data_IF_070769219613
#
_entry.id   IF_070769219613
#
_cell.length_a   1.000
_cell.length_b   1.000
_cell.length_c   1.000
_cell.angle_alpha   90.00
_cell.angle_beta   90.00
_cell.angle_gamma   90.00
#
_symmetry.space_group_name_H-M   'P 1'
#
loop_
_entity.id
_entity.type
_entity.pdbx_description
1 polymer ?
#
# COMPACT_ATOMS: atom_id res chain seq x y z
N UNK A 1 1.95 26.08 -17.31
CA UNK A 1 1.65 24.36 -18.19
C UNK A 1 1.19 23.66 -16.81
N UNK A 2 0.12 22.62 -16.97
CA UNK A 2 -0.11 22.02 -15.95
C UNK A 2 0.97 21.08 -15.90
N UNK A 3 1.33 20.33 -14.79
CA UNK A 3 2.26 19.06 -14.83
C UNK A 3 1.58 18.09 -15.11
N UNK A 4 2.35 17.21 -15.84
CA UNK A 4 1.19 15.62 -16.15
C UNK A 4 1.23 15.24 -15.19
N UNK A 5 0.33 14.24 -16.12
CA UNK A 5 -0.33 12.99 -14.69
C UNK A 5 -0.08 11.61 -15.17
N UNK A 6 -0.64 10.45 -14.32
CA UNK A 6 -0.11 9.40 -14.59
C UNK A 6 -1.03 9.05 -15.74
N UNK A 7 -2.34 9.72 -15.87
CA UNK A 7 -3.16 9.84 -16.61
C UNK A 7 -3.21 10.02 -18.13
N UNK A 8 -2.33 11.23 -18.44
CA UNK A 8 -1.66 11.68 -19.40
C UNK A 8 -0.80 10.59 -19.87
N UNK A 9 0.22 10.32 -19.35
CA UNK A 9 1.37 9.21 -19.66
C UNK A 9 0.70 8.08 -19.88
N UNK A 10 -0.70 7.83 -19.62
CA UNK A 10 -1.37 6.18 -20.40
C UNK A 10 -2.19 6.68 -21.20
N UNK A 11 -2.10 7.87 -21.88
CA UNK A 11 -3.11 8.84 -22.58
C UNK A 11 -1.95 8.82 -24.11
N UNK A 12 -0.96 8.98 -24.12
CA UNK A 12 0.14 9.37 -24.61
C UNK A 12 0.81 7.87 -25.11
N UNK A 13 1.34 7.00 -24.50
CA UNK A 13 1.94 6.05 -24.44
C UNK A 13 0.90 4.53 -24.23
N UNK A 14 0.22 4.21 -24.16
CA UNK A 14 -0.44 3.21 -23.77
C UNK A 14 -0.63 2.17 -25.07
N UNK A 15 -1.03 3.23 -26.41
CA UNK A 15 -1.21 2.10 -27.57
C UNK A 15 0.04 1.24 -27.92
N UNK A 16 0.86 2.59 -28.18
CA UNK A 16 2.46 2.13 -27.99
C UNK A 16 2.94 0.70 -27.20
N UNK A 17 2.53 0.81 -25.81
CA UNK A 17 2.77 -0.39 -24.81
C UNK A 17 2.00 -1.53 -25.65
N UNK A 18 0.60 -1.08 -25.88
CA UNK A 18 0.17 -2.49 -26.22
C UNK A 18 0.93 -3.09 -27.70
N UNK A 19 1.72 -2.69 -28.22
CA UNK A 19 2.39 -3.18 -29.49
C UNK A 19 3.87 -4.42 -29.16
N UNK A 20 4.39 -4.11 -27.78
CA UNK A 20 5.66 -4.58 -26.96
C UNK A 20 4.93 -5.66 -25.93
N UNK A 21 3.75 -5.79 -25.33
CA UNK A 21 3.50 -5.60 -24.81
C UNK A 21 1.56 -6.24 -23.61
N UNK A 22 1.60 -7.51 -23.63
CA UNK A 22 0.42 -7.87 -23.04
C UNK A 22 0.01 -8.09 -21.60
N UNK A 23 -0.98 -6.66 -21.53
CA UNK A 23 -1.54 -6.45 -20.09
C UNK A 23 -2.45 -7.84 -19.57
N UNK A 24 -2.37 -8.10 -18.30
CA UNK A 24 -2.83 -9.12 -17.68
C UNK A 24 -5.08 -8.27 -17.34
N UNK A 25 -5.92 -8.99 -17.23
CA UNK A 25 -6.93 -8.41 -17.21
C UNK A 25 -7.16 -7.50 -15.98
N UNK A 26 -6.58 -7.88 -14.99
CA UNK A 26 -6.40 -6.73 -13.49
C UNK A 26 -5.69 -5.40 -14.17
N UNK A 27 -4.71 -5.27 -15.09
CA UNK A 27 -3.84 -4.63 -15.38
C UNK A 27 -4.30 -3.30 -16.62
N UNK A 28 -5.22 -4.15 -17.52
CA UNK A 28 -5.67 -3.30 -18.28
C UNK A 28 -7.15 -3.17 -17.92
N UNK A 29 -8.04 -3.45 -16.87
CA UNK A 29 -8.74 -3.20 -16.03
C UNK A 29 -7.84 -1.58 -15.14
N UNK A 30 -7.18 -1.58 -14.41
CA UNK A 30 -6.63 -0.37 -13.68
C UNK A 30 -6.38 0.47 -14.81
N UNK A 31 -5.74 0.33 -16.39
CA UNK A 31 -5.70 1.41 -17.21
C UNK A 31 -7.27 1.64 -17.42
N UNK A 32 -7.74 0.95 -18.21
CA UNK A 32 -9.44 1.81 -18.41
C UNK A 32 -9.29 2.52 -17.43
N UNK A 33 -9.11 2.57 -16.14
CA UNK A 33 -10.23 3.21 -14.82
C UNK A 33 -9.62 4.46 -14.86
N UNK A 34 -7.92 4.55 -15.17
CA UNK A 34 -7.27 5.20 -14.89
C UNK A 34 -7.13 6.33 -16.09
N UNK A 35 -7.38 5.88 -17.11
CA UNK A 35 -8.20 6.61 -18.23
C UNK A 35 -9.41 7.31 -18.57
N UNK A 36 -10.24 6.66 -17.52
CA UNK A 36 -11.59 7.48 -17.89
C UNK A 36 -12.09 7.92 -16.36
N UNK A 37 -10.70 8.11 -15.70
CA UNK A 37 -11.09 8.48 -14.30
C UNK A 37 -11.00 10.34 -14.00
N UNK A 38 -12.55 10.81 -13.31
CA UNK A 38 -12.76 12.28 -13.27
C UNK A 38 -13.30 12.27 -15.05
N UNK A 39 -13.79 11.69 -15.43
CA UNK A 39 -14.17 12.10 -16.83
C UNK A 39 -15.40 11.63 -17.24
N UNK A 40 -16.48 12.27 -18.09
CA UNK A 40 -17.68 11.42 -18.28
C UNK A 40 -18.27 10.35 -18.44
N UNK A 41 -17.05 9.18 -18.61
CA UNK A 41 -17.17 7.92 -18.90
C UNK A 41 -17.66 7.34 -17.14
N UNK A 42 -17.77 7.91 -16.21
CA UNK A 42 -17.79 7.40 -14.80
C UNK A 42 -19.71 8.13 -14.47
N UNK A 43 -20.17 8.88 -15.10
CA UNK A 43 -21.04 9.76 -14.61
C UNK A 43 -20.39 11.65 -14.20
N UNK A 44 -21.25 12.09 -13.96
CA UNK A 44 -21.47 13.63 -13.25
C UNK A 44 -22.62 13.35 -12.39
N UNK A 45 -21.81 14.43 -11.41
CA UNK A 45 -22.98 15.14 -10.67
C UNK A 45 -23.03 16.33 -10.95
N UNK A 46 -24.18 17.06 -11.44
CA UNK A 46 -24.22 18.47 -11.88
C UNK A 46 -25.14 19.30 -11.15
N UNK A 47 -24.63 20.62 -10.43
CA UNK A 47 -25.51 21.54 -9.36
C UNK A 47 -25.70 22.61 -10.19
N UNK A 48 -26.54 23.41 -10.24
CA UNK A 48 -26.77 24.77 -10.74
C UNK A 48 -27.01 25.47 -9.63
N UNK A 49 -26.67 27.01 -10.01
CA UNK A 49 -26.36 28.11 -9.13
C UNK A 49 -27.97 28.71 -8.88
N UNK A 50 -28.29 28.60 -8.05
CA UNK A 50 -29.82 29.29 -7.43
C UNK A 50 -29.85 31.10 -7.79
N UNK A 51 -28.64 30.76 -7.33
CA UNK A 51 -28.47 33.05 -7.41
C UNK A 51 -28.35 33.41 -9.01
N UNK A 52 -27.29 32.88 -9.73
CA UNK A 52 -26.49 33.32 -10.90
C UNK A 52 -27.09 32.24 -12.27
N UNK A 53 -28.13 30.97 -11.75
CA UNK A 53 -27.99 29.61 -13.03
C UNK A 53 -26.85 29.14 -13.62
N UNK A 54 -25.17 29.53 -12.68
CA UNK A 54 -24.18 29.26 -13.12
C UNK A 54 -24.27 27.62 -12.95
N UNK A 55 -23.96 26.29 -14.34
CA UNK A 55 -23.95 25.00 -13.59
C UNK A 55 -22.92 24.47 -13.65
N UNK A 56 -22.41 23.71 -12.45
CA UNK A 56 -20.94 23.44 -12.07
C UNK A 56 -21.13 21.52 -12.04
N UNK A 57 -20.07 21.09 -13.39
CA UNK A 57 -19.97 19.46 -13.61
C UNK A 57 -18.85 19.11 -12.47
N UNK A 58 -19.22 17.97 -11.67
CA UNK A 58 -18.24 17.20 -11.17
C UNK A 58 -18.42 15.89 -11.31
N UNK A 59 -17.19 15.51 -12.41
CA UNK A 59 -17.10 14.00 -13.10
C UNK A 59 -16.91 13.44 -11.77
N UNK A 60 -17.12 12.07 -11.45
CA UNK A 60 -17.16 10.73 -10.88
C UNK A 60 -15.66 9.85 -10.83
N UNK A 61 -15.29 9.83 -10.08
CA UNK A 61 -13.84 8.58 -9.85
C UNK A 61 -14.29 7.38 -9.79
N UNK A 62 -13.43 6.91 -10.61
CA UNK A 62 -12.73 5.47 -11.14
C UNK A 62 -13.11 4.32 -9.62
N UNK A 63 -12.65 5.11 -8.36
CA UNK A 63 -12.39 4.05 -7.33
C UNK A 63 -11.99 3.13 -7.30
N UNK A 64 -11.18 3.28 -8.55
CA UNK A 64 -9.56 2.29 -8.19
C UNK A 64 -8.59 2.47 -7.62
N UNK A 65 -8.00 1.26 -6.94
CA UNK A 65 -6.98 1.63 -5.50
C UNK A 65 -5.99 1.75 -6.00
N UNK A 66 -5.51 0.95 -7.74
CA UNK A 66 -4.30 1.78 -8.70
C UNK A 66 -4.13 3.27 -8.93
N UNK A 67 -5.45 4.02 -8.89
CA UNK A 67 -5.74 5.35 -9.65
C UNK A 67 -5.25 6.02 -8.66
N UNK A 68 -3.57 7.21 -9.25
CA UNK A 68 -3.22 8.08 -8.18
C UNK A 68 -4.31 9.56 -8.95
N UNK A 69 -5.43 9.56 -9.15
CA UNK A 69 -5.88 10.13 -9.29
C UNK A 69 -7.24 10.87 -8.29
N UNK A 70 -7.85 9.34 -7.62
CA UNK A 70 -8.82 9.56 -6.90
C UNK A 70 -8.89 8.75 -5.45
N UNK A 71 -7.55 8.77 -4.81
CA UNK A 71 -7.21 8.38 -3.88
C UNK A 71 -7.07 8.71 -2.32
N UNK A 72 -6.62 10.35 -2.80
CA UNK A 72 -6.88 11.35 -1.72
C UNK A 72 -7.95 11.30 -0.36
N UNK A 73 -9.24 11.40 -1.01
CA UNK A 73 -10.35 11.04 0.32
C UNK A 73 -10.44 9.73 1.02
N UNK A 74 -10.12 8.83 -0.60
CA UNK A 74 -10.09 7.65 0.95
C UNK A 74 -9.41 7.10 1.57
N UNK A 75 -8.11 7.82 1.42
CA UNK A 75 -6.65 7.43 1.73
C UNK A 75 -7.59 8.51 3.72
N UNK A 76 -8.22 9.54 3.70
CA UNK A 76 -7.77 10.51 4.82
C UNK A 76 -8.92 9.91 5.55
N UNK A 77 -9.54 9.12 4.98
CA UNK A 77 -10.93 8.28 5.62
C UNK A 77 -10.61 7.14 6.33
N UNK A 78 -9.62 6.44 4.71
CA UNK A 78 -9.08 4.84 6.38
C UNK A 78 -8.58 5.37 7.41
N UNK A 79 -7.06 6.56 7.23
CA UNK A 79 -6.83 7.18 7.74
C UNK A 79 -7.31 7.53 9.19
N UNK A 80 -8.42 8.17 9.65
CA UNK A 80 -9.03 8.70 10.39
C UNK A 80 -10.01 7.67 11.05
N UNK A 81 -10.07 6.34 9.91
CA UNK A 81 -10.62 5.02 10.88
C UNK A 81 -9.47 4.12 11.52
N UNK A 82 -8.57 4.26 11.13
CA UNK A 82 -7.48 3.80 11.95
C UNK A 82 -6.86 4.44 12.93
N UNK A 83 -7.27 5.60 12.86
CA UNK A 83 -6.83 6.14 14.34
C UNK A 83 -7.60 5.57 15.74
N UNK A 84 -8.74 5.20 15.69
CA UNK A 84 -9.36 4.10 16.44
C UNK A 84 -8.79 2.95 16.76
N UNK A 85 -8.06 2.46 15.85
CA UNK A 85 -6.84 1.38 16.60
C UNK A 85 -6.10 1.52 16.99
N UNK A 86 -5.17 2.40 17.19
CA UNK A 86 -4.21 3.18 17.86
C UNK A 86 -4.25 2.93 19.56
N UNK A 87 -2.95 1.96 19.64
CA UNK A 87 -3.29 2.36 21.44
C UNK A 87 -2.29 3.46 21.33
N UNK A 88 -2.29 4.53 23.25
CA UNK A 88 -0.79 4.93 23.47
C UNK A 88 0.33 4.28 24.16
N UNK A 89 1.11 3.60 23.35
CA UNK A 89 2.33 2.86 23.54
C UNK A 89 3.10 3.12 22.10
N UNK A 90 4.38 2.54 22.44
CA UNK A 90 5.29 2.47 21.54
C UNK A 90 5.37 1.81 19.97
N UNK A 91 5.53 2.30 19.24
CA UNK A 91 5.26 1.47 18.00
C UNK A 91 6.72 1.30 17.22
N UNK A 92 7.00 0.53 16.54
CA UNK A 92 8.16 0.04 15.80
C UNK A 92 7.94 -0.50 14.10
N UNK A 93 8.51 0.22 13.18
CA UNK A 93 8.28 -0.27 12.15
C UNK A 93 9.76 -1.26 11.42
N UNK A 94 9.01 -2.31 10.98
CA UNK A 94 9.49 -3.56 10.16
C UNK A 94 9.55 -3.63 8.63
N UNK A 95 10.37 -3.94 8.27
CA UNK A 95 10.45 -3.85 6.80
C UNK A 95 10.98 -5.51 6.10
N UNK A 96 10.06 -6.34 5.94
CA UNK A 96 10.81 -7.35 5.59
C UNK A 96 10.34 -7.90 4.40
N UNK A 97 11.78 -8.22 3.61
CA UNK A 97 12.45 -7.74 2.12
C UNK A 97 13.11 -9.33 1.94
N UNK A 98 12.65 -9.74 0.46
CA UNK A 98 13.02 -10.99 0.08
C UNK A 98 14.61 -10.71 -0.77
N UNK A 99 15.17 -11.70 -1.12
CA UNK A 99 16.56 -11.36 -2.01
C UNK A 99 15.95 -10.54 -3.96
N UNK A 100 16.45 -10.25 -4.25
CA UNK A 100 15.99 -9.19 -5.41
C UNK A 100 16.16 -10.90 -6.84
N UNK A 101 16.75 -11.78 -6.01
CA UNK A 101 17.08 -12.96 -7.48
C UNK A 101 15.65 -13.80 -7.51
N UNK A 102 14.37 -13.94 -6.59
CA UNK A 102 13.59 -14.30 -6.23
C UNK A 102 12.80 -13.58 -7.43
N UNK A 103 13.09 -12.37 -7.83
CA UNK A 103 11.69 -11.51 -8.37
C UNK A 103 11.29 -12.53 -9.69
N UNK A 104 11.99 -12.64 -10.62
CA UNK A 104 11.38 -13.63 -11.66
C UNK A 104 10.31 -14.65 -11.25
N UNK A 105 10.81 -15.48 -10.06
CA UNK A 105 9.96 -16.58 -9.66
C UNK A 105 8.16 -15.78 -8.69
N UNK A 106 8.59 -14.31 -8.18
CA UNK A 106 7.66 -14.02 -7.27
C UNK A 106 6.77 -13.49 -8.32
N UNK A 107 7.12 -12.85 -9.32
CA UNK A 107 6.25 -12.33 -10.37
C UNK A 107 5.58 -13.23 -11.02
N UNK A 108 5.99 -14.25 -11.61
CA UNK A 108 5.15 -15.61 -12.04
C UNK A 108 4.09 -16.06 -11.22
N UNK A 109 4.15 -15.66 -9.74
CA UNK A 109 3.46 -16.38 -8.93
C UNK A 109 2.97 -15.62 -7.55
N UNK A 110 2.58 -13.74 -8.09
CA UNK A 110 2.64 -13.20 -7.64
C UNK A 110 1.19 -12.94 -6.20
N UNK A 111 -0.15 -13.83 -6.47
CA UNK A 111 -0.75 -14.18 -5.46
C UNK A 111 -0.19 -15.29 -4.12
N UNK A 112 0.54 -16.54 -5.01
CA UNK A 112 0.61 -17.23 -3.99
C UNK A 112 1.82 -16.53 -2.75
N UNK A 113 2.88 -16.53 -3.84
CA UNK A 113 4.46 -16.04 -2.59
C UNK A 113 4.09 -14.46 -2.48
N UNK A 114 3.11 -13.80 -2.51
CA UNK A 114 2.64 -12.58 -1.84
C UNK A 114 2.35 -13.00 -0.28
N UNK A 115 1.34 -14.16 -0.42
CA UNK A 115 0.53 -14.96 0.85
C UNK A 115 1.66 -15.44 1.24
N UNK A 116 2.69 -16.39 0.90
CA UNK A 116 3.73 -16.58 1.91
C UNK A 116 4.89 -15.62 2.18
N UNK A 117 4.87 -14.73 1.45
CA UNK A 117 5.88 -13.27 2.32
C UNK A 117 4.98 -12.64 3.31
N UNK A 118 3.33 -12.77 3.49
CA UNK A 118 2.79 -12.67 4.89
C UNK A 118 2.68 -13.33 5.61
N UNK A 119 2.91 -14.82 5.57
CA UNK A 119 2.86 -15.79 6.53
C UNK A 119 4.27 -15.66 7.09
N UNK A 120 5.21 -15.56 6.37
CA UNK A 120 5.98 -16.25 7.28
C UNK A 120 6.64 -14.49 7.89
N UNK A 121 6.05 -13.58 7.77
CA UNK A 121 6.49 -11.91 8.34
C UNK A 121 5.55 -12.24 9.37
N UNK A 122 4.48 -12.80 9.37
CA UNK A 122 3.60 -13.24 10.54
C UNK A 122 3.55 -14.02 11.44
N UNK A 123 3.99 -15.53 11.28
CA UNK A 123 4.12 -16.14 11.87
C UNK A 123 5.72 -15.90 12.55
N UNK A 124 6.89 -14.94 11.95
CA UNK A 124 7.91 -14.77 12.66
C UNK A 124 8.01 -13.75 13.98
N UNK A 125 6.81 -12.69 13.74
CA UNK A 125 6.80 -11.82 14.56
C UNK A 125 5.91 -12.22 15.89
N UNK A 126 5.11 -13.59 16.00
CA UNK A 126 4.09 -14.71 16.85
C UNK A 126 5.67 -15.26 17.60
N UNK A 127 5.79 -15.77 16.92
CA UNK A 127 7.05 -17.02 17.49
C UNK A 127 7.98 -15.99 18.25
N UNK A 128 8.23 -15.09 17.83
CA UNK A 128 9.70 -14.10 18.15
C UNK A 128 8.82 -13.33 19.77
N UNK A 129 7.56 -12.62 19.31
CA UNK A 129 6.67 -12.07 20.61
C UNK A 129 6.33 -12.88 21.44
N UNK A 130 5.98 -14.03 21.37
CA UNK A 130 5.18 -15.01 22.17
C UNK A 130 6.38 -15.49 23.26
N UNK A 131 7.69 -15.79 22.84
CA UNK A 131 9.15 -15.99 24.02
C UNK A 131 9.07 -15.48 24.68
N UNK A 132 8.79 -16.16 25.63
CA UNK A 132 9.15 -15.37 27.01
C UNK A 132 10.79 -14.49 27.15
N UNK A 133 11.67 -14.80 26.39
CA UNK A 133 12.86 -14.37 26.47
C UNK A 133 13.22 -13.41 26.31
N UNK A 134 11.57 -13.06 25.15
CA UNK A 134 11.54 -10.95 24.06
C UNK A 134 10.56 -10.56 25.08
N UNK A 135 9.10 -10.90 24.81
CA UNK A 135 8.00 -9.75 25.54
C UNK A 135 7.27 -10.57 26.30
N UNK A 136 7.26 -12.15 25.50
CA UNK A 136 6.79 -13.08 26.10
C UNK A 136 4.60 -12.72 26.30
N UNK A 137 4.29 -12.26 25.47
CA UNK A 137 2.67 -11.45 24.89
C UNK A 137 2.82 -11.38 23.29
N UNK A 138 1.09 -11.61 23.33
CA UNK A 138 0.44 -11.09 21.78
C UNK A 138 0.96 -10.01 21.46
N UNK A 139 1.03 -9.94 20.73
CA UNK A 139 1.00 -7.98 20.41
C UNK A 139 -0.14 -8.00 18.81
N UNK A 140 -0.24 -6.59 18.63
CA UNK A 140 -1.08 -6.07 17.72
C UNK A 140 -0.10 -5.62 16.43
N UNK A 141 -0.20 -5.78 14.97
CA UNK A 141 0.43 -5.15 14.45
C UNK A 141 -0.25 -5.57 12.75
N UNK A 142 0.05 -4.07 11.98
CA UNK A 142 -0.30 -4.28 10.70
C UNK A 142 0.74 -4.03 9.69
N UNK A 143 0.14 -5.58 8.61
CA UNK A 143 1.58 -5.32 7.73
C UNK A 143 1.11 -5.27 6.42
N UNK A 144 1.67 -3.94 5.20
CA UNK A 144 1.29 -3.68 4.20
C UNK A 144 2.30 -3.97 2.78
N UNK A 145 1.82 -4.73 1.92
CA UNK A 145 2.61 -5.32 1.00
C UNK A 145 3.07 -4.05 0.25
N UNK A 146 4.15 -3.88 -0.70
CA UNK A 146 4.25 -2.86 -1.55
C UNK A 146 5.52 -3.71 -2.23
N UNK A 147 5.25 -3.68 -4.01
CA UNK A 147 6.13 -4.11 -4.65
C UNK A 147 6.98 -3.25 -5.57
N UNK A 148 7.12 -1.84 -4.76
CA UNK A 148 7.58 -0.99 -6.17
C UNK A 148 8.90 -0.58 -4.65
N UNK A 149 9.88 -0.08 -5.26
CA UNK A 149 11.21 1.13 -4.83
C UNK A 149 11.00 2.41 -5.40
N UNK A 150 11.78 3.01 -5.17
CA UNK A 150 11.95 4.62 -5.46
C UNK A 150 11.70 4.55 -6.92
N UNK A 151 12.45 4.16 -8.09
CA UNK A 151 12.82 3.69 -9.07
C UNK A 151 11.59 3.18 -10.07
N UNK A 152 10.32 2.91 -8.73
CA UNK A 152 9.54 1.38 -9.64
C UNK A 152 9.86 0.12 -10.02
N UNK A 153 11.12 -0.04 -9.46
CA UNK A 153 11.59 -1.86 -9.72
C UNK A 153 10.78 -2.25 -9.05
N UNK A 154 10.39 -3.53 -9.56
CA UNK A 154 9.80 -4.37 -8.56
C UNK A 154 10.31 -5.35 -7.62
N UNK A 155 10.10 -5.00 -6.45
CA UNK A 155 10.48 -4.94 -4.99
C UNK A 155 9.82 -5.55 -4.01
N UNK A 156 9.32 -6.70 -4.47
CA UNK A 156 8.32 -7.27 -2.75
C UNK A 156 8.81 -7.23 -1.90
N UNK A 157 7.82 -5.87 -1.00
CA UNK A 157 8.40 -6.23 0.75
C UNK A 157 7.29 -5.57 1.57
N UNK A 158 7.60 -6.45 2.81
CA UNK A 158 6.30 -5.79 3.65
C UNK A 158 6.75 -4.85 4.75
N UNK A 159 6.01 -3.95 4.82
CA UNK A 159 6.12 -2.55 5.70
C UNK A 159 5.01 -3.23 7.47
N UNK A 160 5.72 -3.53 8.04
CA UNK A 160 4.78 -3.51 9.25
C UNK A 160 5.18 -2.55 10.85
N UNK A 161 4.28 -2.33 10.79
CA UNK A 161 3.63 -1.50 12.06
C UNK A 161 3.46 -2.35 13.14
N UNK A 162 4.32 -2.14 14.23
CA UNK A 162 4.26 -3.35 15.61
C UNK A 162 4.14 -2.83 16.38
N UNK A 163 3.41 -2.81 17.40
CA UNK A 163 2.89 -2.09 18.68
C UNK A 163 3.78 -3.02 19.30
N UNK A 164 4.61 -1.94 20.25
CA UNK A 164 5.69 -2.45 20.80
C UNK A 164 5.42 -3.03 22.94
N UNK A 165 4.12 -3.31 22.99
CA UNK A 165 2.99 -4.28 23.72
C UNK A 165 1.82 -5.04 22.89
N UNK A 166 2.20 -5.70 24.16
CA UNK A 166 0.99 -7.03 24.54
C UNK A 166 0.37 -7.37 25.50
N UNK A 167 -1.02 -8.29 25.29
CA UNK A 167 -1.20 -8.89 26.47
C UNK A 167 -0.62 -10.10 26.64
N UNK A 168 -0.13 -10.83 27.70
CA UNK A 168 0.18 -12.07 28.55
C UNK A 168 -0.61 -12.86 27.89
N UNK A 169 -0.44 -13.98 28.26
CA UNK A 169 -1.58 -15.21 28.23
C UNK A 169 -3.02 -14.72 30.11
N UNK A 170 -1.95 -14.28 30.70
CA UNK A 170 -3.31 -14.03 31.92
C UNK A 170 -3.92 -12.76 31.93
N UNK A 171 -3.88 -12.19 30.41
CA UNK A 171 -4.35 -10.83 30.17
C UNK A 171 -4.07 -9.80 30.50
N UNK A 172 -2.94 -9.64 30.97
CA UNK A 172 -1.95 -8.92 31.54
C UNK A 172 -1.32 -7.71 29.94
N UNK A 173 -1.12 -6.26 30.50
CA UNK A 173 -0.44 -5.85 29.69
C UNK A 173 1.22 -5.58 29.86
N UNK A 174 2.21 -6.14 29.14
CA UNK A 174 3.86 -5.73 29.07
C UNK A 174 4.11 -5.44 27.86
N UNK A 175 4.97 -4.43 27.78
CA UNK A 175 5.77 -3.87 27.21
C UNK A 175 7.38 -3.98 27.43
N UNK A 176 7.86 -3.10 26.55
CA UNK A 176 9.47 -3.36 27.14
C UNK A 176 9.98 -1.71 27.03
N UNK A 177 8.92 -0.55 27.25
CA UNK A 177 9.50 0.63 27.34
C UNK A 177 9.38 1.38 25.41
N UNK A 178 10.38 1.93 25.83
CA UNK A 178 10.61 2.76 24.05
C UNK A 178 11.65 1.68 23.28
N UNK A 179 12.47 0.68 24.17
CA UNK A 179 13.47 -0.10 23.22
C UNK A 179 12.62 -1.45 22.47
N UNK A 180 13.80 -1.64 21.20
CA UNK A 180 13.07 -2.25 20.53
C UNK A 180 13.15 -3.71 21.20
N UNK A 181 12.79 -4.38 21.50
CA UNK A 181 12.78 -5.83 21.76
C UNK A 181 13.14 -7.58 21.29
N UNK A 182 12.80 -6.72 19.72
CA UNK A 182 13.54 -8.61 19.19
C UNK A 182 14.68 -8.05 18.18
N UNK A 183 15.60 -9.03 18.73
CA UNK A 183 17.01 -8.75 17.66
C UNK A 183 16.94 -9.14 16.26
N UNK A 184 17.56 -8.19 15.26
CA UNK A 184 17.16 -8.09 13.95
C UNK A 184 17.66 -9.79 13.80
N UNK A 185 18.78 -10.08 14.06
CA UNK A 185 19.64 -11.36 13.27
C UNK A 185 18.69 -12.52 14.00
N UNK A 186 17.82 -12.37 14.93
CA UNK A 186 16.59 -13.42 15.00
C UNK A 186 15.66 -13.37 14.04
N UNK A 187 15.35 -12.02 13.99
CA UNK A 187 13.94 -11.62 12.73
C UNK A 187 14.37 -12.60 11.34
N UNK A 188 15.65 -11.91 11.01
CA UNK A 188 16.23 -12.39 9.99
C UNK A 188 16.20 -13.52 9.68
N UNK A 189 16.98 -14.23 10.68
CA UNK A 189 17.32 -15.83 10.84
C UNK A 189 15.86 -16.78 10.53
N UNK A 190 14.88 -16.65 11.27
CA UNK A 190 13.36 -17.03 11.59
C UNK A 190 12.86 -16.66 10.24
N UNK A 191 12.37 -15.35 9.90
CA UNK A 191 11.73 -14.77 8.52
C UNK A 191 12.07 -15.63 7.35
N UNK A 192 14.23 -15.91 7.17
CA UNK A 192 14.45 -16.03 5.87
C UNK A 192 14.08 -18.04 6.04
N UNK A 193 13.70 -18.68 6.62
CA UNK A 193 13.90 -20.29 7.82
C UNK A 193 12.42 -20.36 6.70
N UNK A 194 11.33 -19.63 7.34
CA UNK A 194 9.63 -19.29 6.94
C UNK A 194 9.92 -19.77 5.67
N UNK A 195 10.08 -18.38 5.01
CA UNK A 195 10.00 -18.18 3.72
C UNK A 195 10.52 -19.24 3.18
N UNK A 196 11.86 -19.47 2.71
CA UNK A 196 11.99 -20.57 2.30
C UNK A 196 11.80 -21.90 2.24
N UNK A 197 11.56 -22.56 3.72
CA UNK A 197 10.98 -23.95 3.63
C UNK A 197 9.46 -23.88 2.96
N UNK A 198 8.61 -22.81 3.48
CA UNK A 198 7.62 -22.26 2.55
C UNK A 198 7.93 -22.59 0.83
N UNK A 199 8.36 -21.54 0.22
CA UNK A 199 9.16 -21.54 -1.12
C UNK A 199 9.75 -23.55 -1.74
N UNK A 200 10.58 -23.78 -0.74
CA UNK A 200 10.54 -25.21 -1.37
C UNK A 200 8.97 -26.29 -1.54
N UNK A 201 8.98 -26.42 0.00
CA UNK A 201 7.38 -26.99 -0.78
C UNK A 201 6.30 -26.65 -1.74
N UNK A 202 6.48 -25.77 -1.91
CA UNK A 202 5.63 -25.36 -2.96
C UNK A 202 6.73 -25.73 -4.27
N UNK A 203 7.59 -25.46 -4.84
CA UNK A 203 8.13 -26.37 -5.60
C UNK A 203 7.76 -27.95 -5.52
N UNK A 204 7.99 -28.32 -4.57
CA UNK A 204 7.97 -29.84 -3.99
C UNK A 204 6.58 -30.17 -4.50
N UNK A 205 5.44 -29.82 -4.43
CA UNK A 205 4.25 -30.05 -4.70
C UNK A 205 3.97 -29.08 -5.62
N UNK A 206 4.74 -28.87 -6.96
CA UNK A 206 4.08 -28.47 -8.43
C UNK A 206 3.27 -27.29 -8.47
N UNK A 207 3.41 -26.29 -7.17
CA UNK A 207 2.50 -25.38 -7.13
C UNK A 207 3.13 -23.94 -7.42
N UNK A 208 4.17 -23.90 -8.25
CA UNK A 208 4.69 -22.69 -8.89
C UNK A 208 5.05 -22.86 -9.96
N UNK A 209 4.26 -21.91 -10.69
CA UNK A 209 4.35 -21.69 -12.24
C UNK A 209 5.48 -20.85 -12.56
N UNK A 210 6.20 -20.87 -13.71
CA UNK A 210 7.31 -20.51 -14.58
C UNK A 210 7.64 -19.76 -15.70
N UNK A 211 7.54 -18.19 -15.62
CA UNK A 211 7.54 -17.47 -17.15
C UNK A 211 8.38 -16.83 -17.17
N UNK A 212 8.51 -16.49 -18.43
CA UNK A 212 9.79 -15.38 -18.76
C UNK A 212 10.66 -15.50 -18.17
N UNK A 213 11.58 -14.98 -17.85
CA UNK A 213 12.55 -15.11 -16.89
C UNK A 213 12.84 -15.87 -15.48
N UNK A 214 11.25 -16.46 -15.76
CA UNK A 214 11.51 -17.68 -14.34
C UNK A 214 11.36 -18.88 -14.73
N UNK A 215 11.46 -19.03 -16.14
CA UNK A 215 11.17 -20.41 -17.21
C UNK A 215 12.27 -21.61 -16.81
N UNK A 216 13.74 -20.99 -16.34
CA UNK A 216 14.53 -21.70 -16.21
C UNK A 216 14.58 -22.46 -14.50
N UNK A 217 13.91 -21.94 -13.99
CA UNK A 217 13.67 -22.61 -12.48
C UNK A 217 12.76 -23.54 -12.43
N UNK A 218 12.05 -23.92 -13.37
CA UNK A 218 11.15 -25.24 -14.25
C UNK A 218 12.52 -26.86 -13.66
N UNK A 219 13.56 -25.99 -13.69
CA UNK A 219 14.93 -27.35 -13.83
C UNK A 219 15.16 -27.13 -12.12
N UNK A 220 15.53 -28.62 -11.91
CA UNK A 220 15.50 -28.66 -10.51
C UNK A 220 17.20 -28.37 -10.15
N UNK A 221 18.00 -28.54 -10.90
CA UNK A 221 19.58 -27.95 -10.47
C UNK A 221 19.47 -26.57 -10.33
N UNK A 222 18.89 -25.74 -11.34
CA UNK A 222 18.58 -23.98 -11.34
C UNK A 222 17.81 -23.83 -10.14
N UNK A 223 16.97 -23.95 -9.94
CA UNK A 223 15.93 -23.87 -8.75
C UNK A 223 16.99 -24.07 -7.32
N UNK A 224 17.41 -25.35 -7.29
CA UNK A 224 18.46 -25.29 -6.10
C UNK A 224 19.31 -24.60 -6.44
N UNK A 225 20.04 -23.89 -7.09
CA UNK A 225 21.29 -23.03 -7.06
C UNK A 225 20.27 -21.53 -6.42
N UNK A 226 19.13 -21.40 -7.12
CA UNK A 226 18.67 -20.27 -6.59
C UNK A 226 18.13 -20.40 -5.08
N UNK A 227 17.98 -21.29 -4.53
CA UNK A 227 17.95 -21.98 -3.47
C UNK A 227 18.97 -21.71 -2.19
N UNK A 228 20.21 -22.04 -3.08
CA UNK A 228 21.73 -22.09 -2.51
C UNK A 228 21.93 -20.35 -2.23
N UNK A 229 21.97 -20.07 -3.10
CA UNK A 229 22.17 -18.38 -3.62
C UNK A 229 21.31 -17.12 -2.49
N UNK A 230 19.98 -17.79 -2.40
CA UNK A 230 19.22 -17.28 -1.10
C UNK A 230 19.33 -17.39 0.23
N UNK A 231 20.33 -18.12 0.27
CA UNK A 231 20.79 -18.51 1.82
C UNK A 231 21.97 -17.99 1.78
N UNK A 232 23.12 -17.67 0.74
CA UNK A 232 24.23 -16.98 0.78
C UNK A 232 24.25 -15.11 0.86
N UNK A 233 22.76 -15.09 0.18
CA UNK A 233 22.58 -13.86 0.84
C UNK A 233 21.77 -13.35 1.89
N UNK A 234 22.68 -12.20 2.38
CA UNK A 234 22.19 -11.56 3.89
C UNK A 234 20.32 -11.40 3.71
N UNK A 235 20.06 -11.43 4.65
CA UNK A 235 18.33 -11.28 4.69
C UNK A 235 18.05 -9.89 6.34
N UNK A 236 18.01 -8.86 5.58
CA UNK A 236 18.54 -7.96 6.85
C UNK A 236 16.91 -7.26 6.79
N UNK A 237 16.08 -7.94 7.42
CA UNK A 237 14.79 -7.05 8.20
C UNK A 237 15.67 -6.01 8.48
N UNK A 238 14.95 -4.37 7.94
CA UNK A 238 14.60 -3.32 8.47
C UNK A 238 14.46 -2.69 10.22
N UNK A 239 14.38 -2.26 11.34
CA UNK A 239 13.76 -2.04 12.15
C UNK A 239 14.01 -1.05 12.55
N UNK A 240 13.11 0.34 12.54
CA UNK A 240 13.34 1.69 13.06
C UNK A 240 12.15 1.87 14.17
N UNK A 241 12.60 1.70 15.34
CA UNK A 241 11.80 3.10 16.51
C UNK A 241 11.51 3.84 15.99
N UNK A 242 9.97 3.88 15.22
CA UNK A 242 9.80 5.48 14.28
C UNK A 242 8.86 6.47 15.14
N UNK A 243 8.53 6.20 16.38
CA UNK A 243 7.19 6.92 16.56
C UNK A 243 7.16 7.68 17.51
N UNK A 244 7.49 9.25 17.67
CA UNK A 244 6.63 10.01 18.86
C UNK A 244 5.27 9.63 18.90
N UNK A 245 4.39 8.75 19.47
CA UNK A 245 3.12 8.82 19.36
C UNK A 245 2.31 8.43 18.19
N UNK A 246 0.54 8.08 18.85
CA UNK A 246 0.05 7.52 17.97
C UNK A 246 0.12 8.30 16.54
N UNK A 247 -0.08 9.46 16.51
CA UNK A 247 -0.02 10.71 15.30
C UNK A 247 0.59 10.24 14.24
N UNK A 248 1.95 9.95 14.63
CA UNK A 248 3.27 9.78 13.62
C UNK A 248 3.08 8.31 12.77
N UNK A 249 2.57 6.99 13.69
CA UNK A 249 1.84 5.60 13.15
C UNK A 249 0.98 5.74 11.88
N UNK A 250 -0.19 6.71 12.61
CA UNK A 250 -1.30 7.01 11.54
C UNK A 250 -0.30 7.45 10.18
N UNK A 251 0.41 9.03 10.13
CA UNK A 251 0.98 9.56 9.19
C UNK A 251 1.70 8.41 8.63
N UNK A 252 2.29 7.66 8.93
CA UNK A 252 3.43 6.91 8.34
C UNK A 252 2.36 6.03 7.76
N UNK A 253 1.33 5.40 8.28
CA UNK A 253 0.43 4.17 7.32
C UNK A 253 0.03 5.37 6.16
N UNK A 254 -0.58 6.12 6.41
CA UNK A 254 -0.79 7.27 5.36
C UNK A 254 -0.07 7.25 3.95
N UNK A 255 0.75 7.06 4.07
CA UNK A 255 2.07 7.35 3.11
C UNK A 255 2.48 6.14 2.12
N UNK A 256 2.16 5.05 2.78
CA UNK A 256 1.99 3.99 2.26
C UNK A 256 1.23 2.89 1.95
N UNK A 257 -0.53 3.40 2.54
CA UNK A 257 -1.41 2.42 2.69
C UNK A 257 -2.30 2.44 0.49
N UNK A 258 -2.25 3.53 0.31
CA UNK A 258 -3.01 3.99 -0.87
C UNK A 258 -2.35 4.57 -2.01
N UNK A 259 -0.82 4.02 -1.94
CA UNK A 259 0.10 4.44 -3.37
C UNK A 259 -0.03 3.30 -3.86
N UNK A 260 0.08 2.74 -5.12
CA UNK A 260 0.96 2.42 -6.27
C UNK A 260 1.79 3.01 -7.19
N UNK A 261 3.16 2.14 -7.10
CA UNK A 261 4.24 2.67 -7.81
C UNK A 261 4.68 4.34 -7.81
N UNK A 262 3.83 5.08 -8.41
CA UNK A 262 4.17 6.29 -7.89
C UNK A 262 2.64 7.40 -8.05
N UNK A 263 3.23 8.62 -7.27
CA UNK A 263 1.69 9.70 -7.58
C UNK A 263 2.27 10.87 -8.35
N UNK A 264 1.39 11.41 -8.70
CA UNK A 264 1.19 12.37 -9.94
C UNK A 264 2.48 13.46 -9.56
N UNK A 265 2.36 13.98 -8.33
CA UNK A 265 3.18 15.46 -7.94
C UNK A 265 4.51 15.06 -8.38
N UNK A 266 5.17 13.57 -8.29
CA UNK A 266 6.61 13.01 -8.56
C UNK A 266 7.17 13.20 -10.12
N UNK A 267 6.10 13.29 -11.23
CA UNK A 267 5.62 13.37 -12.20
C UNK A 267 6.51 14.47 -12.59
N UNK A 268 7.51 15.10 -12.97
CA UNK A 268 8.30 16.50 -13.56
C UNK A 268 7.86 17.02 -15.10
N UNK A 269 8.15 16.30 -15.51
CA UNK A 269 8.05 16.43 -17.44
C UNK A 269 7.80 15.37 -17.80
N UNK A 270 6.95 15.42 -19.25
CA UNK A 270 6.64 14.04 -19.96
C UNK A 270 7.11 15.14 -21.80
N UNK A 271 7.48 14.24 -21.94
CA UNK A 271 7.07 14.36 -23.75
C UNK A 271 7.52 13.67 -24.75
N UNK A 272 7.47 13.60 -26.04
CA UNK A 272 6.72 12.57 -26.99
C UNK A 272 7.21 11.20 -27.10
N UNK A 273 8.65 10.83 -26.38
CA UNK A 273 9.56 9.77 -26.15
C UNK A 273 9.04 9.62 -24.93
N UNK A 274 9.45 10.33 -23.81
CA UNK A 274 9.86 10.31 -22.38
C UNK A 274 9.14 10.53 -21.13
N UNK A 275 9.18 9.85 -19.72
CA UNK A 275 8.82 10.72 -18.98
C UNK A 275 9.84 10.84 -17.54
N UNK A 276 9.75 11.93 -17.19
CA UNK A 276 10.83 12.35 -16.01
C UNK A 276 10.06 12.18 -14.82
N UNK A 277 10.57 11.56 -14.32
CA UNK A 277 9.79 11.59 -12.83
C UNK A 277 11.30 11.90 -11.09
N UNK A 278 10.87 12.19 -9.78
CA UNK A 278 11.76 12.21 -8.60
C UNK A 278 11.95 11.01 -8.18
N UNK A 279 12.62 10.51 -7.68
CA UNK A 279 13.36 9.35 -7.12
C UNK A 279 14.56 9.79 -5.76
N UNK A 280 14.26 8.85 -5.04
CA UNK A 280 14.92 8.77 -3.85
C UNK A 280 16.52 7.57 -3.95
N UNK A 281 17.67 8.15 -3.96
CA UNK A 281 18.70 7.81 -4.07
C UNK A 281 18.90 7.46 -2.41
N UNK A 282 19.02 5.91 -2.22
CA UNK A 282 19.06 5.54 -0.76
C UNK A 282 20.64 5.17 -0.76
N UNK A 283 21.53 5.33 -1.98
CA UNK A 283 23.15 5.16 -2.22
C UNK A 283 23.30 6.48 -1.42
N UNK A 284 22.56 7.68 -1.39
CA UNK A 284 23.39 8.73 -0.83
C UNK A 284 22.42 9.63 -0.02
N UNK A 285 21.49 8.85 1.29
CA UNK A 285 21.01 9.31 2.34
C UNK A 285 19.69 9.52 1.66
N UNK A 286 19.23 9.05 0.54
CA UNK A 286 17.87 9.49 0.16
C UNK A 286 17.62 10.99 -0.33
N UNK A 287 18.65 11.26 -0.87
CA UNK A 287 18.43 12.56 -1.88
C UNK A 287 17.79 12.64 -2.87
N UNK A 288 16.98 13.17 -3.32
CA UNK A 288 16.27 13.67 -4.67
C UNK A 288 17.05 13.44 -5.60
N UNK A 289 16.67 12.58 -6.60
CA UNK A 289 17.38 13.06 -7.92
C UNK A 289 16.11 12.77 -9.14
N UNK A 290 16.25 13.40 -10.34
CA UNK A 290 16.03 12.87 -11.22
C UNK A 290 15.98 11.18 -12.25
N UNK A 291 14.82 10.67 -12.69
CA UNK A 291 14.72 9.59 -13.72
C UNK A 291 14.03 9.80 -14.46
N UNK A 292 14.56 9.28 -16.07
CA UNK A 292 14.30 9.66 -17.18
C UNK A 292 13.97 8.26 -17.57
N UNK A 293 12.48 7.92 -17.93
CA UNK A 293 12.55 6.62 -18.62
C UNK A 293 11.67 6.54 -19.71
N UNK A 294 11.73 5.63 -21.05
CA UNK A 294 11.19 5.88 -22.19
C UNK A 294 9.53 5.66 -21.91
N UNK A 295 8.43 5.95 -22.11
CA UNK A 295 6.75 5.98 -21.76
C UNK A 295 6.52 4.82 -21.80
N UNK A 296 6.96 3.76 -22.49
CA UNK A 296 6.62 2.69 -22.35
C UNK A 296 6.91 1.88 -21.49
N UNK A 297 8.61 1.97 -20.96
CA UNK A 297 9.00 1.50 -19.70
C UNK A 297 8.54 1.74 -18.30
N UNK A 298 8.30 3.14 -18.59
CA UNK A 298 7.37 3.54 -17.26
C UNK A 298 6.10 3.19 -16.75
N UNK A 299 5.27 2.90 -18.42
CA UNK A 299 4.11 1.92 -18.67
C UNK A 299 4.21 0.55 -17.70
N UNK A 300 5.15 0.19 -18.47
CA UNK A 300 5.30 -1.42 -17.86
C UNK A 300 5.97 -1.02 -16.54
N UNK A 301 6.88 -0.70 -16.04
CA UNK A 301 6.89 -0.59 -14.51
C UNK A 301 5.52 -0.46 -13.50
N UNK A 302 5.36 0.94 -13.81
CA UNK A 302 3.92 1.27 -13.30
C UNK A 302 2.90 -0.24 -13.01
N UNK A 303 2.43 -0.92 -14.77
CA UNK A 303 1.72 -2.20 -14.77
C UNK A 303 2.00 -3.34 -13.90
N UNK A 304 3.46 -3.33 -12.93
CA UNK A 304 4.34 -4.80 -12.60
C UNK A 304 3.58 -4.79 -11.12
N UNK A 305 3.23 -3.63 -10.69
CA UNK A 305 2.65 -3.38 -9.33
C UNK A 305 1.04 -3.05 -9.17
N UNK A 306 0.62 -3.82 -10.26
CA UNK A 306 -1.08 -3.87 -10.27
C UNK A 306 -1.08 -5.12 -9.52
N UNK A 307 -1.82 -5.03 -8.01
CA UNK A 307 -1.85 -6.16 -7.44
C UNK A 307 -3.04 -7.44 -8.13
N UNK A 308 -2.55 -8.68 -7.76
CA UNK A 308 -3.85 -9.95 -8.24
C UNK A 308 -5.04 -9.59 -7.98
N UNK A 309 -6.28 -9.93 -8.54
CA UNK A 309 -7.67 -9.92 -8.45
C UNK A 309 -7.84 -10.04 -6.69
N UNK A 310 -8.82 -9.53 -6.26
CA UNK A 310 -9.00 -9.56 -4.76
C UNK A 310 -8.29 -9.87 -3.76
N UNK A 311 -6.27 -9.43 -4.27
CA UNK A 311 -5.49 -9.65 -3.36
C UNK A 311 -5.84 -8.12 -2.26
N UNK A 312 -5.58 -8.71 -0.88
CA UNK A 312 -5.61 -7.84 0.23
C UNK A 312 -4.35 -7.37 0.67
N UNK A 313 -3.79 -6.13 0.34
CA UNK A 313 -2.85 -5.46 0.56
C UNK A 313 -2.13 -5.16 1.88
N UNK A 314 -3.62 -5.06 2.98
CA UNK A 314 -3.19 -4.43 4.13
C UNK A 314 -3.83 -5.67 5.17
N UNK A 315 -2.67 -6.10 6.21
CA UNK A 315 -3.31 -7.29 6.40
C UNK A 315 -3.21 -7.09 8.31
N UNK A 316 -4.30 -7.01 8.79
CA UNK A 316 -3.89 -6.74 10.86
C UNK A 316 -3.56 -8.44 11.55
N UNK A 317 -3.08 -8.68 12.38
CA UNK A 317 -2.53 -9.39 13.08
C UNK A 317 -3.01 -8.98 14.52
N UNK A 318 -2.88 -10.38 15.35
CA UNK A 318 -2.64 -10.53 16.82
C UNK A 318 -3.76 -10.15 17.10
N UNK A 319 -3.53 -8.89 18.29
CA UNK A 319 -4.42 -8.12 18.85
C UNK A 319 -5.30 -6.94 17.86
N UNK A 320 -5.16 -7.03 16.87
CA UNK A 320 -5.38 -5.83 15.60
C UNK A 320 -6.04 -6.94 15.14
N UNK A 321 -6.46 -8.25 14.67
CA UNK A 321 -7.52 -9.21 13.84
C UNK A 321 -8.59 -8.66 14.12
N UNK A 322 -9.65 -8.82 12.87
CA UNK A 322 -10.92 -7.90 12.97
C UNK A 322 -11.64 -9.19 14.07
N UNK A 323 -11.78 -10.32 14.33
CA UNK A 323 -12.15 -11.27 14.70
C UNK A 323 -12.20 -11.05 16.50
N UNK A 324 -11.60 -10.32 16.80
CA UNK A 324 -11.27 -10.08 17.95
C UNK A 324 -10.90 -8.70 18.64
N UNK A 325 -10.66 -7.30 17.67
CA UNK A 325 -10.00 -6.04 17.96
C UNK A 325 -10.63 -5.70 18.55
N UNK A 326 -12.16 -5.54 18.43
CA UNK A 326 -13.00 -4.35 19.56
C UNK A 326 -12.41 -4.94 20.78
N UNK A 327 -12.95 -6.20 21.28
CA UNK A 327 -12.65 -6.56 22.76
C UNK A 327 -11.11 -6.52 23.22
N UNK A 328 -10.12 -6.60 22.72
CA UNK A 328 -8.90 -6.79 22.84
C UNK A 328 -7.99 -4.91 22.76
N UNK A 329 -8.86 -4.30 22.04
CA UNK A 329 -7.95 -3.08 22.63
C UNK A 329 -8.98 -2.07 23.67
N UNK A 330 -9.92 -2.60 23.85
CA UNK A 330 -10.96 -1.93 24.84
C UNK A 330 -10.02 -2.24 26.26
N UNK A 331 -9.76 -4.47 26.58
CA UNK A 331 -9.34 -4.49 27.24
C UNK A 331 -7.60 -3.70 27.58
N UNK A 332 -6.60 -3.59 26.59
CA UNK A 332 -6.04 -3.16 26.16
C UNK A 332 -5.61 -1.72 26.92
N UNK A 333 -6.76 -1.06 26.44
CA UNK A 333 -7.23 0.66 26.82
C UNK A 333 -7.10 1.17 27.92
N UNK A 334 -8.20 -0.15 29.08
CA UNK A 334 -8.19 -0.78 30.48
C UNK A 334 -6.75 -0.53 31.42
N UNK A 335 -6.30 -0.98 31.00
CA UNK A 335 -5.24 -1.75 31.27
C UNK A 335 -4.15 -0.43 31.24
N UNK A 336 -3.54 -0.07 30.09
CA UNK A 336 -2.80 1.07 29.95
C UNK A 336 -3.38 2.91 30.52
N UNK A 337 -4.38 2.81 31.04
CA UNK A 337 -5.13 4.25 30.99
C UNK A 337 -5.76 4.96 29.80
N UNK A 338 -5.75 4.53 28.28
CA UNK A 338 -5.36 5.42 27.00
C UNK A 338 -7.20 5.37 26.48
N UNK A 339 -7.23 6.61 26.20
CA UNK A 339 -8.54 6.96 25.85
C UNK A 339 -8.63 6.23 24.19
N UNK A 340 -9.98 6.19 24.10
CA UNK A 340 -10.35 5.74 22.37
C UNK A 340 -10.63 7.22 21.37
N UNK A 341 -9.82 6.86 20.80
CA UNK A 341 -9.98 8.49 19.46
C UNK A 341 -11.28 7.86 18.94
N UNK A 342 -12.37 9.18 18.46
CA UNK A 342 -13.23 8.78 17.46
C UNK A 342 -13.21 9.72 16.81
N UNK A 343 -13.48 8.64 15.52
CA UNK A 343 -13.12 8.88 13.73
C UNK A 343 -14.37 10.05 13.75
N UNK A 344 -13.64 11.53 13.06
CA UNK A 344 -14.26 12.94 12.92
C UNK A 344 -15.03 12.74 11.44
N UNK A 345 -14.48 11.80 10.72
CA UNK A 345 -15.09 12.13 9.61
C UNK A 345 -15.55 10.53 9.14
N UNK A 346 -16.20 9.79 9.93
CA UNK A 346 -17.52 8.51 9.36
C UNK A 346 -18.72 9.54 10.00
N UNK A 347 -19.24 8.98 9.60
CA UNK A 347 -20.82 9.38 9.50
C UNK A 347 -20.93 11.02 8.47
N UNK A 348 -20.17 11.03 8.14
CA UNK A 348 -20.25 12.50 7.27
C UNK A 348 -20.26 12.40 6.15
N UNK A 349 -21.32 13.18 5.78
CA UNK A 349 -21.49 13.12 4.08
C UNK A 349 -20.37 13.48 3.13
N UNK A 350 -19.87 13.60 1.84
CA UNK A 350 -18.83 14.23 1.22
C UNK A 350 -18.65 15.46 0.97
N UNK A 351 -19.46 16.41 0.76
CA UNK A 351 -19.24 18.15 1.31
C UNK A 351 -18.58 18.38 2.53
N UNK A 352 -18.95 17.75 3.63
CA UNK A 352 -18.62 18.16 4.78
C UNK A 352 -17.32 17.48 5.08
N UNK A 353 -16.42 16.12 4.38
CA UNK A 353 -15.54 15.86 4.70
C UNK A 353 -14.33 17.11 3.58
N UNK A 354 -15.28 16.88 2.40
CA UNK A 354 -14.04 17.69 1.55
C UNK A 354 -14.19 19.63 2.62
N UNK A 355 -14.75 20.12 2.97
CA UNK A 355 -14.62 21.27 3.83
C UNK A 355 -14.01 20.58 4.66
N UNK A 356 -13.85 20.19 5.45
CA UNK A 356 -12.92 19.62 6.81
C UNK A 356 -11.47 19.32 6.68
N UNK A 357 -11.63 18.84 4.92
CA UNK A 357 -9.73 18.22 5.07
C UNK A 357 -9.09 19.26 4.49
N UNK A 358 -9.84 20.01 3.36
CA UNK A 358 -8.85 20.59 2.08
C UNK A 358 -9.66 22.49 1.90
N UNK A 359 -10.79 22.55 2.92
CA UNK A 359 -11.49 23.90 2.96
C UNK A 359 -12.40 24.03 1.81
N UNK A 360 -12.38 22.54 0.94
CA UNK A 360 -13.13 22.77 -0.75
C UNK A 360 -14.58 22.70 -0.15
N UNK A 361 -15.45 24.02 -0.33
CA UNK A 361 -17.27 23.67 -0.71
C UNK A 361 -17.60 23.89 -1.38
N UNK A 362 -18.15 22.56 -1.75
CA UNK A 362 -18.78 22.23 -3.04
C UNK A 362 -20.05 22.83 -3.37
N UNK A 363 -20.98 23.22 -2.45
CA UNK A 363 -22.13 23.70 -1.85
C UNK A 363 -22.25 25.09 -2.71
N UNK A 364 -20.81 26.30 -2.80
CA UNK A 364 -20.65 27.32 -2.87
C UNK A 364 -20.70 27.43 -4.47
N UNK A 365 -20.77 28.25 -5.14
CA UNK A 365 -21.07 28.77 -6.32
C UNK A 365 -19.44 29.64 -7.32
N UNK A 366 -18.77 29.13 -7.79
CA UNK A 366 -17.59 29.44 -7.86
C UNK A 366 -17.61 30.98 -8.43
N UNK A 367 -18.62 31.36 -9.29
CA UNK A 367 -18.95 32.58 -10.35
C UNK A 367 -19.13 33.41 -9.34
N UNK A 368 -20.42 33.02 -8.68
CA UNK A 368 -21.11 34.33 -7.80
C UNK A 368 -21.16 33.98 -5.97
N UNK A 369 -20.07 33.09 -5.61
CA UNK A 369 -20.12 32.71 -4.34
C UNK A 369 -21.69 32.27 -3.35
N UNK A 370 -22.81 31.79 -4.58
CA UNK A 370 -23.98 31.52 -3.42
C UNK A 370 -24.28 30.43 -3.50
N UNK A 371 -25.03 29.62 -3.59
CA UNK A 371 -25.47 28.64 -3.00
C UNK A 371 -25.90 27.88 -4.41
N UNK A 372 -25.19 26.75 -4.52
CA UNK A 372 -25.28 25.61 -5.73
C UNK A 372 -26.40 24.45 -5.19
N UNK A 373 -27.44 24.37 -5.66
CA UNK A 373 -28.82 23.07 -5.19
C UNK A 373 -28.00 21.82 -5.32
N UNK A 374 -28.97 20.90 -4.87
CA UNK A 374 -28.51 19.49 -4.57
C UNK A 374 -28.13 19.11 -5.87
N UNK A 375 -27.03 18.24 -5.95
CA UNK A 375 -25.95 18.04 -7.74
C UNK A 375 -27.57 16.71 -7.97
N UNK A 376 -27.58 16.73 -9.25
CA UNK A 376 -28.01 15.39 -10.01
C UNK A 376 -27.18 14.59 -10.35
N UNK A 377 -27.30 13.42 -10.06
CA UNK A 377 -26.71 12.73 -10.71
C UNK A 377 -26.62 12.00 -12.23
N UNK A 378 -25.47 12.09 -13.17
CA UNK A 378 -26.07 11.78 -14.57
C UNK A 378 -25.00 10.36 -14.89
N UNK A 379 -25.66 9.61 -14.86
CA UNK A 379 -24.49 8.17 -15.37
C UNK A 379 -24.43 8.18 -17.11
N UNK A 380 -23.28 8.43 -17.69
CA UNK A 380 -23.76 7.76 -18.86
C UNK A 380 -24.64 6.43 -19.75
N UNK A 381 -25.15 7.05 -20.42
CA UNK A 381 -26.01 6.17 -21.30
C UNK A 381 -25.11 4.68 -21.50
N UNK A 382 -24.67 3.63 -20.96
CA UNK A 382 -24.36 2.73 -21.70
C UNK A 382 -24.60 2.20 -23.37
N UNK A 383 -23.54 2.90 -23.99
CA UNK A 383 -23.90 2.40 -25.46
C UNK A 383 -23.45 1.09 -25.72
#
# INVERSE_FOLDING_TARGET
>A
MNKPTVQDIFRHFYTAYLEKYSPSPEQAKAVRNILNCKTGAYGANISVCEDCGAVQIHYNSCRNRCCPMCQAVPKEMWMDARREDVLDAPYFHLVFTVPDILNPVIYSNQKLLYDTLYHATSTTIQELTSDPKHLGASVGYICILHTWGSEMNFHPHIHTILLGGGLTPKNEWKDNGTEFFLPIWAISKVFRGKYMDELKNLWNTDQLEFHGTAEKYRNHYAFKELIDSCYDTEWVPYCKKTFNGAQSVIDYLGKYTHRIAISNHRIIHMDDENVTFSVKDYRKEGQWKELTLSGIEFIRRFLMHVPPRRFVRIRHYGLLCSRSKHKKLTLCRNLIGCKKYLSKLRDKEMPEILKQLYGINICVCKSCGGHLGKPQLRIPQRC
#
